data_IF_392117034099
#
_entry.id   IF_392117034099
#
_cell.length_a   1.000
_cell.length_b   1.000
_cell.length_c   1.000
_cell.angle_alpha   90.00
_cell.angle_beta   90.00
_cell.angle_gamma   90.00
#
_symmetry.space_group_name_H-M   'P 1'
#
loop_
_entity.id
_entity.type
_entity.pdbx_description
1 polymer ?
#
# COMPACT_ATOMS: atom_id res chain seq x y z
N UNK A 1 20.09 -25.11 9.23
CA UNK A 1 21.10 -24.43 10.53
C UNK A 1 20.38 -22.57 10.33
N UNK A 2 20.21 -22.17 9.13
CA UNK A 2 20.72 -20.53 8.64
C UNK A 2 19.10 -19.76 8.38
N UNK A 3 18.02 -20.14 8.73
CA UNK A 3 17.19 -19.79 8.83
C UNK A 3 16.28 -18.82 10.48
N UNK A 4 17.03 -19.19 11.11
CA UNK A 4 16.56 -18.30 12.23
C UNK A 4 16.85 -17.05 12.55
N UNK A 5 17.79 -16.62 11.92
CA UNK A 5 18.34 -15.08 11.99
C UNK A 5 17.77 -13.92 11.32
N UNK A 6 16.77 -14.58 9.96
CA UNK A 6 16.87 -13.47 9.18
C UNK A 6 15.87 -12.63 9.75
N UNK A 7 16.04 -11.47 10.56
CA UNK A 7 15.32 -10.34 11.51
C UNK A 7 14.87 -8.95 10.28
N UNK A 8 14.16 -9.50 9.36
CA UNK A 8 14.31 -8.40 7.86
C UNK A 8 12.82 -7.80 8.60
N UNK A 9 13.05 -6.12 8.11
CA UNK A 9 12.19 -5.24 8.31
C UNK A 9 11.55 -4.91 6.72
N UNK A 10 10.45 -4.50 6.42
CA UNK A 10 10.07 -4.01 4.94
C UNK A 10 8.89 -2.98 4.98
N UNK A 11 8.92 -2.09 4.61
CA UNK A 11 7.76 -0.99 3.80
C UNK A 11 6.39 -1.19 3.77
N UNK A 12 5.46 -0.57 4.16
CA UNK A 12 3.93 -0.66 3.95
C UNK A 12 3.57 -0.89 2.43
N UNK A 13 4.27 -0.89 1.15
CA UNK A 13 3.88 -1.04 0.20
C UNK A 13 3.69 -2.32 -0.10
N UNK A 14 4.42 -3.17 0.31
CA UNK A 14 4.70 -4.35 0.12
C UNK A 14 3.69 -4.93 1.46
N UNK A 15 2.40 -5.09 0.63
CA UNK A 15 1.13 -5.52 1.01
C UNK A 15 0.94 -6.76 2.28
N UNK A 16 2.04 -7.49 2.16
CA UNK A 16 2.06 -8.16 3.34
C UNK A 16 3.31 -8.46 3.65
N UNK A 17 4.03 -8.37 4.67
CA UNK A 17 5.25 -9.19 5.27
C UNK A 17 5.44 -10.59 4.74
N UNK A 18 6.44 -10.84 4.18
CA UNK A 18 6.42 -12.61 3.92
C UNK A 18 6.38 -13.25 4.96
N UNK A 19 5.95 -14.07 5.51
CA UNK A 19 6.08 -14.93 6.60
C UNK A 19 7.40 -15.62 6.05
N UNK A 20 8.19 -16.43 7.27
CA UNK A 20 9.57 -16.73 7.24
C UNK A 20 9.83 -17.80 5.97
N UNK A 21 10.69 -17.83 5.99
CA UNK A 21 10.87 -18.67 4.37
C UNK A 21 11.04 -19.80 4.95
N UNK A 22 10.80 -20.63 6.08
CA UNK A 22 10.35 -22.01 6.21
C UNK A 22 9.33 -22.31 6.04
N UNK A 23 8.05 -21.25 6.16
CA UNK A 23 6.55 -21.35 5.59
C UNK A 23 6.53 -20.63 4.40
N UNK A 24 7.32 -21.28 3.64
CA UNK A 24 7.30 -20.17 2.10
C UNK A 24 6.32 -21.23 0.93
N UNK A 25 5.98 -22.25 1.88
CA UNK A 25 4.86 -23.62 1.21
C UNK A 25 3.43 -22.27 1.27
N UNK A 26 3.22 -21.68 2.12
CA UNK A 26 2.23 -21.24 2.35
C UNK A 26 1.90 -19.71 2.00
N UNK A 27 2.98 -19.18 1.47
CA UNK A 27 3.53 -17.41 0.88
C UNK A 27 2.33 -17.57 -0.44
N UNK A 28 1.89 -16.64 -0.17
CA UNK A 28 0.86 -15.83 -1.34
C UNK A 28 1.57 -15.39 -2.90
N UNK A 29 1.20 -15.15 -4.07
CA UNK A 29 2.05 -14.45 -5.09
C UNK A 29 2.88 -13.00 -4.45
N UNK A 30 2.14 -12.28 -3.96
CA UNK A 30 2.92 -11.18 -3.35
C UNK A 30 3.79 -11.06 -2.41
N UNK A 31 3.80 -12.60 -1.88
CA UNK A 31 5.38 -12.60 -0.80
C UNK A 31 5.86 -13.32 -1.30
N UNK A 32 5.77 -14.21 -2.32
CA UNK A 32 6.68 -14.04 -3.31
C UNK A 32 7.34 -13.19 -4.59
N UNK A 33 6.88 -12.41 -4.62
CA UNK A 33 7.08 -11.16 -5.89
C UNK A 33 7.85 -10.34 -4.81
N UNK A 34 7.19 -10.09 -3.38
CA UNK A 34 8.44 -9.48 -2.83
C UNK A 34 10.05 -9.77 -2.31
N UNK A 35 9.67 -11.69 -2.00
CA UNK A 35 10.74 -12.12 -1.58
C UNK A 35 11.78 -12.28 -3.29
N UNK A 36 11.40 -12.11 -4.59
CA UNK A 36 12.27 -12.33 -5.54
C UNK A 36 12.45 -10.57 -5.98
N UNK A 37 11.86 -9.74 -6.13
CA UNK A 37 12.06 -8.42 -6.06
C UNK A 37 13.13 -7.87 -5.01
N UNK A 38 13.01 -8.11 -3.42
CA UNK A 38 13.51 -7.35 -2.79
C UNK A 38 14.53 -7.83 -1.62
N UNK A 39 13.73 -9.19 -1.44
CA UNK A 39 14.86 -9.92 -0.67
C UNK A 39 15.63 -10.77 -0.58
N UNK A 40 15.58 -11.58 -1.77
CA UNK A 40 16.39 -12.39 -2.01
C UNK A 40 17.78 -12.49 -2.95
N UNK A 41 18.28 -11.42 -2.61
CA UNK A 41 19.41 -10.83 -3.72
C UNK A 41 20.49 -10.44 -2.18
N UNK A 42 19.68 -9.63 -0.95
CA UNK A 42 20.29 -9.74 -0.01
C UNK A 42 20.68 -10.84 0.87
N UNK A 43 19.79 -11.53 0.92
CA UNK A 43 19.90 -13.03 1.55
C UNK A 43 20.57 -13.80 0.59
N UNK A 44 20.74 -14.19 -0.85
CA UNK A 44 21.27 -14.99 -1.32
C UNK A 44 22.67 -14.57 -1.45
N UNK A 45 23.14 -13.33 -1.46
CA UNK A 45 24.59 -12.84 -1.73
C UNK A 45 24.90 -13.29 -0.20
N UNK A 46 25.00 -13.53 0.99
CA UNK A 46 24.66 -14.12 2.11
C UNK A 46 25.08 -15.57 2.15
N UNK A 47 24.04 -16.10 1.78
CA UNK A 47 23.79 -17.88 1.39
C UNK A 47 24.74 -18.82 0.78
N UNK A 48 24.62 -17.90 -0.65
CA UNK A 48 24.86 -18.29 -2.27
C UNK A 48 26.71 -18.35 -2.24
N UNK A 49 27.07 -19.15 -3.17
CA UNK A 49 28.50 -18.72 -3.85
C UNK A 49 28.15 -17.43 -5.00
N UNK A 50 29.49 -17.29 -5.16
CA UNK A 50 29.12 -16.22 -6.43
C UNK A 50 28.60 -16.73 -7.40
N UNK A 51 28.88 -18.04 -8.05
CA UNK A 51 28.54 -18.48 -8.92
C UNK A 51 26.80 -18.65 -9.47
N UNK A 52 26.12 -19.23 -7.95
CA UNK A 52 24.91 -19.24 -7.95
C UNK A 52 23.95 -17.71 -7.72
N UNK A 53 24.90 -16.78 -7.00
CA UNK A 53 24.19 -15.52 -6.77
C UNK A 53 24.18 -14.67 -7.99
N UNK A 54 25.15 -14.76 -9.05
CA UNK A 54 25.10 -14.37 -10.68
C UNK A 54 24.09 -15.05 -11.28
N UNK A 55 23.88 -16.30 -11.12
CA UNK A 55 22.97 -17.34 -11.81
C UNK A 55 21.25 -16.19 -11.33
N UNK A 56 21.41 -16.28 -10.08
CA UNK A 56 19.68 -16.00 -9.69
C UNK A 56 19.27 -14.61 -10.05
N UNK A 57 20.44 -13.54 -9.92
CA UNK A 57 20.60 -12.12 -9.87
C UNK A 57 19.91 -12.34 -11.49
N UNK A 58 20.28 -13.07 -12.56
CA UNK A 58 20.00 -12.84 -13.94
C UNK A 58 17.85 -12.89 -14.14
N UNK A 59 17.86 -13.29 -13.03
CA UNK A 59 16.22 -13.17 -12.87
C UNK A 59 15.52 -12.28 -12.10
N UNK A 60 15.91 -11.57 -11.23
CA UNK A 60 15.81 -10.31 -10.41
C UNK A 60 15.89 -9.06 -11.06
N UNK A 61 17.35 -9.64 -11.85
CA UNK A 61 17.23 -7.93 -12.57
C UNK A 61 16.74 -7.65 -13.75
N UNK A 62 16.50 -9.46 -14.19
CA UNK A 62 14.94 -8.88 -15.67
C UNK A 62 13.54 -8.67 -15.06
N UNK A 63 13.60 -9.34 -14.40
CA UNK A 63 12.11 -8.78 -13.56
C UNK A 63 11.89 -7.34 -13.33
N UNK A 64 12.89 -6.89 -12.65
CA UNK A 64 13.32 -5.59 -12.24
C UNK A 64 12.62 -4.58 -13.19
N UNK A 65 13.73 -5.06 -14.65
CA UNK A 65 13.71 -4.14 -15.58
C UNK A 65 12.05 -4.41 -16.28
N UNK A 66 11.37 -5.39 -16.65
CA UNK A 66 9.98 -5.53 -17.22
C UNK A 66 8.90 -5.01 -16.12
N UNK A 67 9.72 -4.79 -14.78
CA UNK A 67 8.52 -4.42 -14.22
C UNK A 67 8.41 -2.37 -13.90
N UNK A 68 8.98 -1.78 -14.84
CA UNK A 68 9.16 -0.54 -14.47
C UNK A 68 8.09 0.43 -15.25
N UNK A 69 8.04 1.11 -15.02
CA UNK A 69 7.06 2.15 -15.68
C UNK A 69 7.03 2.84 -17.23
N UNK A 70 8.67 3.03 -17.25
CA UNK A 70 9.26 3.56 -18.60
C UNK A 70 10.35 2.10 -19.02
N UNK A 71 10.63 1.26 -20.14
CA UNK A 71 11.56 0.41 -20.62
C UNK A 71 11.97 1.26 -21.57
N UNK A 72 13.52 0.90 -22.06
CA UNK A 72 13.28 1.26 -23.42
C UNK A 72 13.69 0.20 -24.18
N UNK A 73 14.24 0.03 -25.61
CA UNK A 73 14.24 -1.31 -26.11
C UNK A 73 15.68 -2.02 -25.81
N UNK A 74 16.91 -1.23 -25.55
CA UNK A 74 17.86 -1.86 -25.29
C UNK A 74 17.66 -2.10 -23.88
N UNK A 75 16.88 -2.08 -22.70
CA UNK A 75 16.70 -2.19 -21.20
C UNK A 75 15.92 -3.77 -21.82
N UNK A 76 14.72 -3.52 -22.62
CA UNK A 76 13.99 -4.90 -22.88
C UNK A 76 15.03 -5.90 -23.10
N UNK A 77 15.85 -5.94 -24.63
CA UNK A 77 16.76 -6.95 -24.72
C UNK A 77 17.63 -7.26 -23.98
N UNK A 78 18.25 -6.72 -23.23
CA UNK A 78 18.63 -7.21 -21.89
C UNK A 78 18.44 -7.89 -21.19
N UNK A 79 17.00 -7.36 -20.70
CA UNK A 79 15.99 -8.24 -19.68
C UNK A 79 15.73 -9.80 -20.91
N UNK A 80 15.51 -9.75 -21.93
CA UNK A 80 15.24 -10.71 -22.87
C UNK A 80 16.71 -11.78 -22.43
N UNK A 81 17.73 -11.33 -22.75
CA UNK A 81 19.01 -11.95 -23.05
C UNK A 81 19.36 -12.95 -21.28
N UNK A 82 18.65 -12.00 -20.04
CA UNK A 82 19.12 -12.75 -18.77
C UNK A 82 18.23 -13.65 -18.25
N UNK A 83 17.06 -13.96 -19.02
CA UNK A 83 15.93 -14.77 -19.08
C UNK A 83 16.64 -16.16 -19.67
N UNK A 84 16.96 -15.84 -20.76
CA UNK A 84 17.39 -16.94 -21.90
C UNK A 84 18.28 -17.89 -21.28
N UNK A 85 19.99 -16.74 -20.44
CA UNK A 85 20.76 -17.01 -19.98
C UNK A 85 20.34 -18.04 -18.98
N UNK A 86 19.02 -17.23 -18.05
CA UNK A 86 18.96 -18.12 -16.93
C UNK A 86 18.14 -19.77 -16.69
N UNK A 87 17.72 -19.69 -18.38
CA UNK A 87 16.90 -20.49 -18.67
C UNK A 87 18.01 -21.64 -19.01
N UNK A 88 18.98 -21.48 -19.73
CA UNK A 88 20.10 -22.34 -19.86
C UNK A 88 21.00 -22.94 -18.73
N UNK A 89 21.16 -21.91 -17.94
CA UNK A 89 21.81 -22.25 -17.07
C UNK A 89 21.04 -23.28 -15.88
N UNK A 90 19.89 -22.84 -15.62
CA UNK A 90 18.96 -23.87 -14.99
C UNK A 90 18.85 -25.57 -15.45
N UNK A 91 19.24 -25.75 -16.86
CA UNK A 91 18.89 -27.07 -17.48
C UNK A 91 20.07 -27.56 -17.29
N UNK A 92 21.40 -26.90 -17.39
CA UNK A 92 22.51 -27.20 -17.01
C UNK A 92 23.08 -27.82 -15.61
N UNK A 93 22.69 -26.58 -14.53
CA UNK A 93 22.96 -26.73 -13.10
C UNK A 93 21.60 -27.99 -12.34
N UNK A 94 20.21 -27.42 -12.68
CA UNK A 94 19.45 -28.40 -12.36
C UNK A 94 19.07 -29.66 -13.15
N UNK A 95 19.05 -29.85 -13.99
CA UNK A 95 19.16 -30.96 -14.95
C UNK A 95 17.93 -30.82 -16.02
N UNK A 96 16.90 -31.43 -16.90
CA UNK A 96 15.67 -31.78 -17.41
C UNK A 96 14.45 -31.24 -16.38
N UNK A 97 14.44 -32.03 -15.50
CA UNK A 97 14.04 -31.95 -14.31
C UNK A 97 13.78 -30.61 -13.79
N UNK A 98 13.86 -29.54 -13.75
CA UNK A 98 14.33 -28.61 -13.44
C UNK A 98 13.25 -27.71 -14.46
N UNK A 99 13.24 -27.72 -15.65
CA UNK A 99 13.06 -27.01 -17.04
C UNK A 99 10.68 -27.34 -16.83
N UNK A 100 10.52 -26.87 -15.77
CA UNK A 100 9.12 -26.74 -15.85
C UNK A 100 8.32 -25.68 -16.48
N UNK A 101 7.18 -25.74 -16.85
CA UNK A 101 6.06 -25.15 -17.52
C UNK A 101 6.67 -23.65 -17.14
N UNK A 102 6.58 -23.16 -15.74
CA UNK A 102 6.91 -21.82 -15.68
C UNK A 102 8.40 -21.58 -15.85
N UNK A 103 9.43 -22.43 -15.80
CA UNK A 103 10.61 -22.15 -16.15
C UNK A 103 10.70 -21.37 -17.82
N UNK A 104 9.86 -22.20 -18.35
CA UNK A 104 9.93 -22.15 -20.13
C UNK A 104 9.45 -20.41 -20.56
N UNK A 105 8.04 -20.56 -19.69
CA UNK A 105 7.09 -19.10 -19.69
C UNK A 105 8.19 -17.41 -19.18
N UNK A 106 9.30 -18.32 -18.46
CA UNK A 106 10.14 -17.10 -18.74
C UNK A 106 10.63 -16.10 -19.99
N UNK A 107 11.12 -17.41 -20.78
CA UNK A 107 11.71 -16.70 -22.33
C UNK A 107 10.73 -15.96 -23.31
N UNK A 108 9.39 -15.81 -22.15
CA UNK A 108 8.21 -14.96 -23.26
C UNK A 108 7.79 -13.56 -22.67
N UNK A 109 8.59 -13.39 -21.38
CA UNK A 109 8.24 -12.23 -20.80
C UNK A 109 8.74 -11.03 -21.47
N UNK A 110 9.77 -11.03 -21.60
CA UNK A 110 10.28 -9.55 -22.45
C UNK A 110 9.19 -9.46 -23.91
N UNK A 111 9.15 -10.26 -24.66
CA UNK A 111 7.90 -10.40 -25.72
C UNK A 111 6.22 -9.99 -25.44
N UNK A 112 6.10 -10.30 -24.48
CA UNK A 112 4.98 -10.13 -23.41
C UNK A 112 4.79 -8.60 -23.13
N UNK A 113 6.39 -8.38 -22.80
CA UNK A 113 6.43 -6.70 -22.52
C UNK A 113 6.06 -5.60 -23.60
N UNK A 114 6.95 -6.30 -24.49
CA UNK A 114 6.54 -5.74 -26.10
C UNK A 114 5.22 -5.16 -26.50
N UNK A 115 4.53 -6.27 -26.46
CA UNK A 115 3.31 -6.19 -27.29
C UNK A 115 2.02 -5.79 -25.93
N UNK A 116 2.24 -6.00 -25.06
CA UNK A 116 1.17 -5.30 -23.65
C UNK A 116 1.35 -4.63 -22.65
N UNK A 117 2.59 -4.11 -22.69
CA UNK A 117 3.46 -3.01 -21.58
C UNK A 117 3.84 -3.80 -20.21
N UNK A 118 4.57 -3.27 -19.78
CA UNK A 118 5.18 -3.63 -18.29
C UNK A 118 4.36 -4.67 -17.94
N UNK A 119 4.83 -5.96 -16.98
CA UNK A 119 4.46 -6.81 -16.33
C UNK A 119 3.18 -6.44 -15.21
N UNK A 120 2.89 -5.47 -14.86
CA UNK A 120 1.95 -5.21 -14.07
C UNK A 120 0.82 -4.73 -14.83
N UNK A 121 0.79 -4.11 -15.88
CA UNK A 121 -0.18 -4.18 -16.78
C UNK A 121 -1.16 -5.00 -17.12
N UNK A 122 -0.53 -6.64 -17.22
CA UNK A 122 -1.24 -7.86 -17.45
C UNK A 122 -1.39 -8.87 -16.37
N UNK A 123 -0.96 -8.18 -15.29
CA UNK A 123 -1.20 -9.08 -14.00
C UNK A 123 -2.33 -9.87 -13.87
N UNK A 124 -2.89 -10.76 -12.94
CA UNK A 124 -3.84 -11.35 -12.91
C UNK A 124 -4.70 -10.41 -11.18
N UNK A 125 -3.45 -9.91 -10.73
CA UNK A 125 -4.00 -8.98 -9.26
C UNK A 125 -5.29 -8.45 -9.17
N UNK A 126 -5.37 -7.23 -10.32
CA UNK A 126 -6.61 -6.74 -10.53
C UNK A 126 -7.72 -7.00 -10.83
N UNK A 127 -7.67 -8.46 -11.10
CA UNK A 127 -8.79 -9.30 -11.30
C UNK A 127 -9.40 -10.22 -10.38
N UNK A 128 -7.98 -11.00 -9.85
CA UNK A 128 -8.29 -11.66 -8.23
C UNK A 128 -8.61 -10.78 -7.24
N UNK A 129 -8.51 -9.51 -7.18
CA UNK A 129 -8.70 -8.28 -6.02
C UNK A 129 -10.60 -8.11 -6.37
N UNK A 130 -10.95 -7.50 -7.82
CA UNK A 130 -12.41 -7.46 -7.94
C UNK A 130 -12.79 -8.88 -7.62
N UNK A 131 -12.77 -9.98 -8.30
CA UNK A 131 -13.47 -11.10 -7.90
C UNK A 131 -13.74 -11.66 -6.62
N UNK A 132 -12.46 -10.78 -5.84
CA UNK A 132 -12.51 -11.17 -4.28
C UNK A 132 -13.55 -10.58 -3.63
N UNK A 133 -13.97 -9.30 -4.36
CA UNK A 133 -14.73 -7.92 -3.98
C UNK A 133 -16.24 -8.67 -4.39
N UNK A 134 -16.17 -9.13 -5.29
CA UNK A 134 -17.72 -9.83 -5.56
C UNK A 134 -17.70 -11.22 -4.99
N UNK A 135 -17.09 -11.75 -4.68
CA UNK A 135 -17.28 -13.26 -3.75
C UNK A 135 -17.70 -12.38 -2.64
N UNK A 136 -16.98 -11.54 -1.99
CA UNK A 136 -17.55 -11.28 -0.58
C UNK A 136 -18.87 -11.13 -0.52
N UNK A 137 -19.71 -10.19 -1.44
CA UNK A 137 -21.20 -9.93 -1.75
C UNK A 137 -21.68 -10.99 -1.94
N UNK A 138 -21.39 -11.89 -1.99
CA UNK A 138 -22.31 -13.47 -2.63
C UNK A 138 -22.65 -13.93 -0.71
N UNK A 139 -23.95 -13.76 -0.15
CA UNK A 139 -23.70 -14.31 1.32
C UNK A 139 -24.18 -15.42 1.54
N UNK A 140 -25.33 -16.18 0.05
CA UNK A 140 -25.78 -17.48 0.90
C UNK A 140 -26.16 -17.77 -1.32
N UNK A 141 -25.59 -19.63 -1.00
CA UNK A 141 -25.82 -19.95 -2.28
C UNK A 141 -27.64 -19.55 -3.03
N UNK A 142 -28.35 -19.01 -2.18
CA UNK A 142 -29.79 -18.64 -2.88
C UNK A 142 -29.76 -17.49 -3.58
N UNK A 143 -29.88 -17.28 -4.84
CA UNK A 143 -30.35 -15.92 -5.42
C UNK A 143 -28.94 -15.75 -6.08
N UNK A 144 -27.82 -16.61 -6.22
CA UNK A 144 -26.11 -15.52 -6.33
C UNK A 144 -26.38 -14.76 -7.44
N UNK A 145 -26.81 -15.01 -8.66
CA UNK A 145 -27.45 -13.83 -9.77
C UNK A 145 -27.66 -12.64 -9.35
N UNK A 146 -28.73 -12.86 -8.50
CA UNK A 146 -29.51 -11.37 -8.07
C UNK A 146 -28.41 -10.53 -7.16
N UNK A 147 -27.68 -11.46 -6.33
CA UNK A 147 -26.66 -10.34 -5.13
C UNK A 147 -25.61 -9.89 -5.79
N UNK A 148 -25.14 -10.11 -6.82
CA UNK A 148 -24.31 -10.08 -8.23
C UNK A 148 -25.00 -8.61 -8.68
N UNK A 149 -26.05 -9.11 -9.17
CA UNK A 149 -26.53 -8.11 -10.06
C UNK A 149 -26.64 -6.53 -9.25
N UNK A 150 -27.25 -6.57 -8.06
CA UNK A 150 -27.70 -5.63 -7.16
C UNK A 150 -26.33 -4.81 -6.22
N UNK A 151 -25.02 -5.88 -6.47
CA UNK A 151 -23.70 -5.33 -6.17
C UNK A 151 -23.31 -3.77 -7.64
N UNK A 152 -23.55 -4.55 -8.31
CA UNK A 152 -22.93 -4.23 -9.53
C UNK A 152 -23.86 -2.77 -9.84
N UNK A 153 -25.30 -3.37 -9.82
CA UNK A 153 -25.87 -1.75 -9.43
C UNK A 153 -25.56 -0.84 -8.82
N UNK A 154 -25.35 -1.14 -7.72
CA UNK A 154 -25.12 -0.02 -6.27
C UNK A 154 -23.97 0.72 -6.52
N UNK A 155 -22.63 -0.29 -7.30
CA UNK A 155 -21.31 0.43 -7.36
C UNK A 155 -21.78 1.69 -9.24
N UNK A 156 -22.78 1.06 -9.83
CA UNK A 156 -23.07 1.90 -11.12
C UNK A 156 -23.48 3.49 -10.50
N UNK A 157 -24.48 3.25 -9.20
CA UNK A 157 -25.26 4.02 -9.12
C UNK A 157 -24.16 5.35 -7.84
N UNK A 158 -23.33 4.48 -7.09
CA UNK A 158 -22.22 5.16 -5.91
C UNK A 158 -21.45 5.73 -7.48
N UNK A 159 -21.08 5.44 -8.41
CA UNK A 159 -19.71 5.86 -9.21
C UNK A 159 -20.61 6.77 -9.61
N UNK A 160 -21.83 7.13 -10.58
CA UNK A 160 -22.92 8.30 -11.13
C UNK A 160 -23.06 9.37 -9.86
N UNK A 161 -23.66 9.11 -9.04
CA UNK A 161 -23.10 10.33 -7.96
C UNK A 161 -22.43 11.11 -7.77
N UNK A 162 -21.01 9.78 -7.37
CA UNK A 162 -19.50 10.66 -7.65
C UNK A 162 -18.87 11.63 -8.24
N UNK A 163 -19.70 11.09 -9.69
CA UNK A 163 -19.26 12.29 -10.79
C UNK A 163 -20.30 13.10 -11.29
N UNK A 164 -21.33 13.02 -11.03
CA UNK A 164 -22.48 14.22 -11.31
C UNK A 164 -23.14 15.13 -9.99
N UNK A 165 -23.28 14.45 -8.66
CA UNK A 165 -23.75 14.93 -7.85
C UNK A 165 -22.87 15.50 -6.83
N UNK A 166 -21.75 14.60 -6.49
CA UNK A 166 -20.70 15.18 -5.58
C UNK A 166 -20.33 16.61 -5.43
N UNK A 167 -19.37 16.83 -6.74
CA UNK A 167 -19.22 18.07 -7.27
C UNK A 167 -19.59 19.25 -7.02
N UNK A 168 -21.08 19.28 -6.76
CA UNK A 168 -21.71 20.26 -6.72
C UNK A 168 -22.84 20.20 -5.34
N UNK A 169 -22.59 18.92 -4.48
CA UNK A 169 -23.46 18.76 -3.43
C UNK A 169 -23.06 19.79 -2.51
N UNK A 170 -24.03 19.40 -1.60
CA UNK A 170 -23.49 20.45 -0.64
C UNK A 170 -23.09 19.97 0.76
N UNK A 171 -22.07 20.18 1.84
CA UNK A 171 -21.18 19.54 2.85
C UNK A 171 -22.10 18.62 3.20
N UNK A 172 -23.05 19.05 3.37
CA UNK A 172 -23.86 18.19 4.55
C UNK A 172 -24.50 16.79 3.60
N UNK A 173 -24.68 16.89 2.26
CA UNK A 173 -25.32 15.60 1.24
C UNK A 173 -23.67 14.76 1.05
N UNK A 174 -22.80 15.16 0.90
CA UNK A 174 -21.11 14.81 0.76
C UNK A 174 -21.29 13.81 2.08
N UNK A 175 -21.15 14.30 3.14
CA UNK A 175 -21.27 13.37 4.64
C UNK A 175 -22.02 12.57 4.94
N UNK A 176 -23.27 12.48 4.01
CA UNK A 176 -24.46 11.98 4.45
C UNK A 176 -24.05 10.05 3.20
N UNK A 177 -23.62 10.95 1.81
CA UNK A 177 -23.32 9.65 1.09
C UNK A 177 -21.84 8.86 1.40
N UNK A 178 -20.84 9.64 1.56
CA UNK A 178 -19.87 9.34 2.24
C UNK A 178 -20.46 8.32 3.64
N UNK A 179 -21.68 8.32 4.50
CA UNK A 179 -21.75 7.45 5.37
C UNK A 179 -22.47 6.20 5.38
N UNK A 180 -23.29 6.11 4.31
CA UNK A 180 -24.00 5.46 3.41
C UNK A 180 -22.31 4.28 3.25
N UNK A 181 -21.55 4.48 2.75
CA UNK A 181 -20.14 4.15 1.74
C UNK A 181 -19.96 3.02 3.28
N UNK A 182 -19.70 4.01 4.34
CA UNK A 182 -18.88 3.30 5.61
C UNK A 182 -19.45 2.18 6.07
N UNK A 183 -20.62 1.80 6.20
CA UNK A 183 -21.84 0.88 7.25
C UNK A 183 -21.69 -0.61 6.39
N UNK A 184 -20.77 -0.92 6.09
CA UNK A 184 -20.22 -2.42 5.12
C UNK A 184 -19.99 -3.91 5.65
N UNK A 185 -19.86 -3.38 7.52
CA UNK A 185 -19.53 -4.53 8.06
C UNK A 185 -20.41 -5.24 9.37
N UNK A 186 -21.16 -4.82 9.41
CA UNK A 186 -21.82 -5.59 10.67
C UNK A 186 -23.29 -5.91 11.04
N UNK A 187 -24.24 -6.09 9.76
CA UNK A 187 -25.59 -6.05 9.91
C UNK A 187 -26.43 -7.59 9.54
N UNK A 188 -25.48 -8.91 9.65
CA UNK A 188 -25.92 -9.98 9.64
C UNK A 188 -25.87 -11.64 9.90
N UNK A 189 -26.01 -11.34 11.40
CA UNK A 189 -25.79 -12.34 12.64
C UNK A 189 -27.27 -12.21 13.22
N UNK A 190 -27.84 -12.02 13.06
CA UNK A 190 -29.62 -12.00 13.73
C UNK A 190 -30.69 -12.69 12.93
N UNK A 191 -30.96 -13.64 13.10
CA UNK A 191 -32.26 -15.04 13.35
C UNK A 191 -32.09 -15.72 11.89
N UNK A 192 -31.90 -16.88 12.04
CA UNK A 192 -31.45 -18.07 11.06
C UNK A 192 -33.17 -18.56 11.08
N UNK A 193 -34.04 -18.36 12.34
CA UNK A 193 -35.06 -18.99 12.53
C UNK A 193 -36.26 -18.21 11.85
N UNK A 194 -36.34 -16.85 11.29
CA UNK A 194 -36.96 -16.19 10.84
C UNK A 194 -36.72 -16.35 9.13
N UNK A 195 -36.11 -17.29 8.39
CA UNK A 195 -35.30 -17.17 7.17
C UNK A 195 -36.33 -18.22 6.34
N UNK A 196 -36.93 -19.31 7.01
CA UNK A 196 -37.64 -20.51 6.46
C UNK A 196 -39.52 -19.82 6.34
N UNK A 197 -39.61 -19.03 6.78
CA UNK A 197 -41.19 -19.06 6.67
C UNK A 197 -41.35 -17.41 5.91
N UNK A 198 -40.79 -17.07 5.03
CA UNK A 198 -40.61 -16.11 4.18
C UNK A 198 -40.89 -16.42 2.63
N UNK A 199 -41.23 -17.11 1.54
CA UNK A 199 -40.71 -17.95 0.41
C UNK A 199 -41.43 -16.25 -0.37
N UNK A 200 -40.88 -15.30 -1.12
CA UNK A 200 -40.88 -14.41 -2.41
C UNK A 200 -41.51 -13.14 -2.30
N UNK A 201 -40.84 -12.29 -3.00
CA UNK A 201 -40.90 -11.08 -3.12
C UNK A 201 -41.21 -9.91 -1.80
N UNK A 202 -40.36 -9.72 -0.50
CA UNK A 202 -40.26 -8.97 0.52
C UNK A 202 -39.51 -7.74 0.49
N UNK A 203 -38.02 -8.24 -0.01
CA UNK A 203 -36.67 -7.44 0.22
C UNK A 203 -36.65 -5.89 -0.09
N UNK A 204 -37.80 -5.17 -1.08
CA UNK A 204 -37.50 -3.85 -1.00
C UNK A 204 -38.48 -3.09 0.07
N UNK A 205 -39.39 -3.17 0.47
CA UNK A 205 -40.44 -3.25 1.51
C UNK A 205 -40.08 -3.40 2.67
N UNK A 206 -39.45 -4.28 3.51
CA UNK A 206 -38.92 -4.66 4.62
C UNK A 206 -37.47 -3.55 5.12
N UNK A 207 -36.66 -3.28 3.97
CA UNK A 207 -36.12 -2.17 3.95
C UNK A 207 -36.52 -0.56 4.44
N UNK A 208 -37.43 -0.06 3.55
CA UNK A 208 -38.12 1.01 3.97
C UNK A 208 -39.16 0.75 5.03
N UNK A 209 -40.04 -0.16 5.14
CA UNK A 209 -40.07 -0.13 6.39
C UNK A 209 -39.66 -0.16 7.67
N UNK A 210 -38.31 -1.33 7.59
CA UNK A 210 -37.19 -1.03 8.66
C UNK A 210 -37.02 0.49 8.98
N UNK A 211 -36.37 1.05 7.89
CA UNK A 211 -36.10 2.52 8.07
C UNK A 211 -36.98 3.32 8.54
N UNK A 212 -38.08 3.44 8.18
CA UNK A 212 -39.30 4.06 8.71
C UNK A 212 -39.33 3.79 10.18
N UNK A 213 -39.80 2.47 10.71
CA UNK A 213 -39.78 2.15 12.01
C UNK A 213 -38.30 2.60 12.68
N UNK A 214 -37.18 2.19 12.45
CA UNK A 214 -36.32 2.81 12.95
C UNK A 214 -36.29 4.13 12.61
N UNK A 215 -36.52 5.25 11.92
CA UNK A 215 -36.75 6.74 12.35
C UNK A 215 -37.45 6.86 13.44
N UNK A 216 -38.88 6.35 13.57
CA UNK A 216 -39.78 6.30 14.11
C UNK A 216 -39.11 6.29 15.40
N UNK A 217 -38.62 5.05 16.20
CA UNK A 217 -38.23 4.50 17.26
C UNK A 217 -36.88 5.74 17.68
N UNK A 218 -36.52 5.91 16.58
CA UNK A 218 -35.16 7.07 17.16
C UNK A 218 -35.68 8.45 17.44
N UNK A 219 -36.46 8.45 16.49
CA UNK A 219 -37.31 9.80 17.21
C UNK A 219 -38.25 10.16 18.49
N UNK A 220 -38.90 8.55 19.13
CA UNK A 220 -39.29 8.54 19.86
C UNK A 220 -38.81 8.33 20.98
N UNK A 221 -37.28 7.93 20.98
CA UNK A 221 -36.44 7.50 21.97
C UNK A 221 -35.42 8.77 22.24
N UNK A 222 -35.48 9.64 21.49
CA UNK A 222 -34.90 10.78 21.37
C UNK A 222 -35.87 11.89 21.76
N UNK A 223 -37.11 11.92 22.24
CA UNK A 223 -38.11 12.62 22.98
C UNK A 223 -38.62 12.01 24.07
N UNK A 224 -37.94 11.01 24.52
CA UNK A 224 -37.98 10.33 25.86
C UNK A 224 -36.59 10.35 26.95
N UNK A 225 -35.46 10.17 25.75
CA UNK A 225 -34.19 10.13 26.68
C UNK A 225 -33.40 11.37 26.74
N UNK A 226 -33.63 12.45 26.14
CA UNK A 226 -32.97 13.96 25.83
C UNK A 226 -33.43 14.34 26.67
N UNK A 227 -34.71 14.65 27.34
CA UNK A 227 -35.18 15.13 28.71
C UNK A 227 -34.61 14.83 30.12
N UNK A 228 -34.12 13.76 29.53
CA UNK A 228 -33.80 12.53 31.16
C UNK A 228 -32.76 12.09 31.22
N UNK A 229 -32.05 12.43 30.12
CA UNK A 229 -30.83 11.41 30.27
C UNK A 229 -29.18 12.46 31.09
N UNK A 230 -28.84 11.73 31.48
CA UNK A 230 -27.72 12.41 32.58
C UNK A 230 -26.76 13.25 32.03
N UNK A 231 -26.44 14.45 32.90
CA UNK A 231 -25.24 15.15 31.65
C UNK A 231 -23.97 14.04 30.97
N UNK A 232 -23.60 13.11 31.85
CA UNK A 232 -22.45 12.59 31.07
C UNK A 232 -22.80 11.48 29.70
N UNK A 233 -24.43 11.41 29.63
CA UNK A 233 -24.67 10.44 28.87
C UNK A 233 -25.03 11.52 27.74
N UNK A 234 -25.61 12.65 28.09
CA UNK A 234 -25.34 13.84 26.89
C UNK A 234 -24.35 14.22 25.94
N UNK A 235 -23.16 14.32 27.11
CA UNK A 235 -21.63 14.39 27.06
C UNK A 235 -21.00 13.36 26.07
N UNK A 236 -21.50 12.20 26.33
CA UNK A 236 -21.02 11.18 25.74
C UNK A 236 -21.68 11.16 24.19
N UNK A 237 -23.45 11.26 24.17
CA UNK A 237 -23.22 11.13 23.00
C UNK A 237 -22.80 12.20 22.21
N UNK A 238 -22.92 13.60 22.64
CA UNK A 238 -22.45 14.95 22.22
C UNK A 238 -20.69 14.62 21.49
N UNK A 239 -19.86 14.29 22.41
CA UNK A 239 -18.73 13.37 21.91
C UNK A 239 -18.96 12.82 20.54
N UNK A 240 -19.48 11.58 20.81
CA UNK A 240 -19.40 10.95 19.39
C UNK A 240 -19.98 11.33 18.54
N UNK A 241 -20.82 12.39 18.13
CA UNK A 241 -21.57 13.21 17.17
C UNK A 241 -20.29 14.54 16.46
N UNK A 242 -19.38 14.33 17.66
CA UNK A 242 -17.82 14.90 17.11
C UNK A 242 -17.17 14.13 16.12
N UNK A 243 -17.00 14.98 15.05
CA UNK A 243 -15.81 14.01 14.58
C UNK A 243 -14.58 14.36 14.84
N UNK A 244 -14.19 13.09 15.73
CA UNK A 244 -12.53 12.87 15.52
C UNK A 244 -11.91 13.09 13.93
N UNK A 245 -11.65 14.22 13.39
CA UNK A 245 -11.18 14.16 12.42
C UNK A 245 -9.76 13.78 12.39
N UNK A 246 -9.08 12.43 12.42
CA UNK A 246 -7.86 12.63 11.39
C UNK A 246 -7.65 14.08 11.36
N UNK A 247 -7.02 14.79 11.26
CA UNK A 247 -6.57 16.07 10.47
C UNK A 247 -5.68 16.08 9.41
N UNK A 248 -6.30 15.88 8.30
CA UNK A 248 -5.68 15.07 7.03
C UNK A 248 -5.48 17.09 6.23
N UNK A 249 -4.45 17.39 5.57
CA UNK A 249 -4.29 18.03 4.56
C UNK A 249 -3.48 17.92 3.78
N UNK A 250 -4.06 18.91 2.44
CA UNK A 250 -3.99 18.27 1.53
C UNK A 250 -3.22 19.61 0.73
N UNK A 251 -2.32 18.99 0.09
CA UNK A 251 -1.24 20.16 -0.77
C UNK A 251 -0.78 19.95 -2.12
N UNK A 252 -0.31 20.86 -3.44
CA UNK A 252 0.21 20.42 -4.78
C UNK A 252 0.06 18.59 -4.54
N UNK A 253 -0.86 17.89 -4.32
CA UNK A 253 -0.76 16.16 -4.79
C UNK A 253 -0.61 15.41 -3.59
N UNK A 254 -0.22 16.06 -2.66
CA UNK A 254 0.16 15.53 -1.33
C UNK A 254 -0.46 15.57 -0.29
N UNK A 255 -1.05 14.39 0.41
CA UNK A 255 -1.56 14.14 1.54
C UNK A 255 -1.19 13.80 2.52
N UNK A 256 -0.84 14.77 4.07
CA UNK A 256 -0.69 14.85 5.09
C UNK A 256 -1.41 14.47 6.00
N UNK A 257 -0.67 13.60 7.04
CA UNK A 257 -1.35 12.92 7.92
C UNK A 257 -0.78 13.16 9.63
N UNK A 258 -2.22 13.91 10.44
CA UNK A 258 -1.90 13.54 12.12
C UNK A 258 -1.58 15.05 12.65
N UNK A 259 -0.87 15.32 13.86
CA UNK A 259 -0.71 16.01 14.81
C UNK A 259 0.54 17.04 14.00
N UNK A 260 -0.08 18.64 13.76
CA UNK A 260 0.99 19.74 13.48
C UNK A 260 1.95 20.14 15.08
N UNK A 261 3.25 19.68 15.37
CA UNK A 261 4.02 19.83 16.38
C UNK A 261 4.74 21.05 15.98
N UNK A 262 5.07 21.31 17.13
CA UNK A 262 5.77 22.61 17.24
C UNK A 262 7.46 22.14 17.03
N UNK A 263 8.23 22.85 15.36
CA UNK A 263 9.48 22.54 15.82
C UNK A 263 10.21 23.33 16.67
N UNK A 264 11.26 22.94 17.23
CA UNK A 264 12.63 23.43 17.54
C UNK A 264 12.81 24.63 17.32
N UNK A 265 13.08 26.03 17.52
CA UNK A 265 13.29 27.02 17.21
C UNK A 265 14.93 26.98 16.56
N UNK A 266 15.65 25.80 17.00
CA UNK A 266 17.13 26.31 16.47
C UNK A 266 17.13 25.20 15.07
N UNK A 267 16.28 24.38 14.67
CA UNK A 267 16.13 23.85 13.26
C UNK A 267 15.42 25.09 12.20
N UNK A 268 14.20 25.74 12.82
CA UNK A 268 13.63 26.62 11.94
C UNK A 268 15.07 27.23 11.21
N UNK A 269 15.93 27.91 12.76
CA UNK A 269 16.90 28.58 12.00
C UNK A 269 18.12 28.24 11.45
N UNK A 270 18.43 26.71 11.19
CA UNK A 270 18.99 26.29 10.72
C UNK A 270 18.73 26.03 9.03
N UNK A 271 17.79 25.78 8.82
CA UNK A 271 17.26 25.67 7.95
C UNK A 271 16.49 26.98 6.98
N UNK A 272 16.57 28.04 7.13
CA UNK A 272 15.44 29.08 7.01
C UNK A 272 14.40 28.67 6.87
N UNK A 273 13.74 28.52 7.76
CA UNK A 273 11.86 27.61 8.05
C UNK A 273 11.44 29.32 9.08
N UNK A 274 9.67 29.31 8.80
CA UNK A 274 9.00 30.48 9.22
C UNK A 274 8.96 29.51 10.59
N UNK A 275 8.65 31.17 11.52
CA UNK A 275 8.05 30.12 12.77
C UNK A 275 6.91 29.71 12.91
N UNK A 276 5.87 30.07 11.63
CA UNK A 276 4.32 29.03 11.34
C UNK A 276 4.68 27.81 10.83
N UNK A 277 5.65 27.32 10.36
CA UNK A 277 6.12 26.13 9.45
C UNK A 277 5.38 25.08 10.38
N UNK A 278 4.53 24.10 9.69
CA UNK A 278 4.01 23.06 10.39
C UNK A 278 4.93 21.67 9.68
N UNK A 279 4.39 20.77 10.90
CA UNK A 279 5.25 19.47 10.95
C UNK A 279 4.50 18.38 10.95
N UNK A 280 4.68 17.50 10.08
CA UNK A 280 3.64 16.45 9.59
C UNK A 280 5.00 15.16 10.02
N UNK A 281 4.21 14.13 10.66
CA UNK A 281 4.66 12.59 10.63
C UNK A 281 4.70 11.63 9.32
N UNK A 282 3.41 12.12 8.80
CA UNK A 282 3.24 11.02 7.63
C UNK A 282 2.40 11.80 6.71
N UNK A 283 2.87 11.40 5.23
CA UNK A 283 2.71 11.79 4.19
C UNK A 283 1.94 10.73 2.96
N UNK A 284 1.09 11.06 2.02
CA UNK A 284 0.92 10.29 1.27
C UNK A 284 1.24 11.02 -0.52
N UNK A 285 2.30 10.35 -0.84
CA UNK A 285 2.77 10.93 -2.20
C UNK A 285 3.02 10.13 -3.27
N UNK A 286 2.23 10.22 -4.49
CA UNK A 286 1.85 9.46 -5.50
C UNK A 286 1.06 8.15 -4.95
N UNK A 287 0.67 8.03 -4.39
CA UNK A 287 -0.21 7.12 -3.87
C UNK A 287 0.27 6.19 -2.43
N UNK A 288 1.90 6.89 -2.19
CA UNK A 288 2.63 5.85 -1.75
C UNK A 288 2.71 6.37 0.02
N UNK A 289 2.33 6.01 1.06
CA UNK A 289 2.25 6.30 2.02
C UNK A 289 3.57 6.11 2.91
N UNK A 290 4.61 7.33 3.05
CA UNK A 290 6.15 7.64 4.09
C UNK A 290 5.67 8.00 5.40
N UNK A 291 6.36 7.78 6.40
CA UNK A 291 6.34 7.77 7.74
C UNK A 291 7.45 8.36 8.59
N UNK A 292 7.63 9.45 9.38
CA UNK A 292 8.38 9.61 9.90
C UNK A 292 8.54 8.59 11.75
N UNK A 293 9.64 8.07 11.84
CA UNK A 293 9.91 6.91 12.90
C UNK A 293 9.41 5.93 12.34
N UNK A 294 10.11 5.26 12.88
CA UNK A 294 10.22 3.43 13.27
C UNK A 294 9.75 3.53 14.68
N UNK A 295 8.31 2.92 15.09
CA UNK A 295 7.86 2.43 15.96
C UNK A 295 8.52 1.07 16.66
N UNK A 296 9.12 0.95 17.62
CA UNK A 296 10.02 -0.17 18.31
C UNK A 296 9.44 -1.21 18.10
N UNK A 297 7.83 -1.21 17.52
CA UNK A 297 7.18 -2.59 17.15
C UNK A 297 6.67 -2.64 15.75
N UNK A 298 6.80 -1.73 15.11
CA UNK A 298 6.32 -1.74 13.57
C UNK A 298 6.75 -2.94 12.94
N UNK A 299 6.07 -2.96 12.06
CA UNK A 299 6.28 -4.51 10.97
C UNK A 299 6.94 -3.70 9.57
N UNK A 300 6.77 -2.21 9.72
CA UNK A 300 7.36 -1.85 8.62
C UNK A 300 7.57 -0.84 8.66
N UNK A 301 8.69 0.10 7.68
CA UNK A 301 9.49 0.89 7.91
C UNK A 301 9.54 1.73 6.42
N UNK A 302 8.73 3.07 6.60
CA UNK A 302 8.13 3.58 5.59
C UNK A 302 8.90 5.33 5.41
N UNK A 303 10.35 5.18 6.08
CA UNK A 303 10.65 6.57 6.24
C UNK A 303 12.28 6.56 5.57
N UNK A 304 12.02 5.19 4.10
CA UNK A 304 13.48 5.42 3.35
C UNK A 304 12.87 5.76 2.26
N UNK A 305 13.19 6.73 1.05
CA UNK A 305 13.36 7.29 -0.21
C UNK A 305 14.30 7.48 -0.71
N UNK A 306 14.26 7.18 -1.97
CA UNK A 306 15.16 7.76 -2.92
C UNK A 306 14.55 9.08 -3.90
N UNK A 307 15.71 10.14 -3.87
CA UNK A 307 15.20 11.34 -4.97
C UNK A 307 15.36 10.97 -6.08
N UNK A 308 15.05 12.45 -7.31
CA UNK A 308 15.43 12.02 -8.14
C UNK A 308 16.74 11.88 -8.82
N UNK A 309 17.94 12.71 -8.32
CA UNK A 309 19.28 12.98 -7.63
C UNK A 309 20.09 11.09 -8.29
N UNK A 310 19.15 10.46 -7.76
CA UNK A 310 19.23 8.82 -7.31
C UNK A 310 20.02 8.92 -5.68
N UNK A 311 19.86 9.99 -4.91
CA UNK A 311 20.14 10.20 -3.83
C UNK A 311 19.26 9.35 -2.70
N UNK A 312 19.87 8.42 -1.53
CA UNK A 312 18.76 7.57 -0.45
C UNK A 312 18.90 8.66 0.66
N UNK A 313 17.78 8.45 1.37
CA UNK A 313 17.03 9.61 2.24
C UNK A 313 16.47 8.82 3.35
N UNK A 314 16.83 9.30 4.55
CA UNK A 314 16.05 8.75 5.48
C UNK A 314 15.23 9.61 6.11
N UNK A 315 13.85 9.92 6.24
CA UNK A 315 12.86 10.84 6.33
C UNK A 315 12.53 10.54 7.84
N UNK A 316 12.92 12.17 8.39
CA UNK A 316 12.35 12.34 10.02
C UNK A 316 11.44 12.90 10.11
N UNK A 317 10.87 14.25 9.34
CA UNK A 317 9.68 14.57 9.25
C UNK A 317 8.99 15.45 7.90
N UNK A 318 8.26 15.61 7.56
CA UNK A 318 7.68 16.32 6.36
C UNK A 318 7.34 17.74 7.19
N UNK A 319 7.17 18.85 6.19
CA UNK A 319 7.26 20.43 6.81
C UNK A 319 6.37 20.90 5.33
N UNK A 320 5.80 21.45 6.42
CA UNK A 320 4.95 22.83 5.04
C UNK A 320 5.00 24.58 5.54
N UNK A 321 5.71 25.23 4.95
CA UNK A 321 5.84 25.84 5.28
C UNK A 321 5.29 27.33 4.25
N UNK A 322 3.90 27.84 4.52
CA UNK A 322 2.99 28.35 3.71
C UNK A 322 3.87 29.95 3.78
N UNK A 323 4.56 30.75 4.13
CA UNK A 323 5.03 31.75 4.56
C UNK A 323 6.67 32.09 2.95
N UNK A 324 7.24 30.81 3.50
CA UNK A 324 8.03 30.54 2.40
C UNK A 324 7.94 29.72 1.10
N UNK A 325 6.34 29.48 0.80
CA UNK A 325 6.18 28.63 -0.20
C UNK A 325 7.00 27.37 -0.04
N UNK A 326 7.36 26.46 1.03
CA UNK A 326 8.44 25.67 1.18
C UNK A 326 7.61 24.28 1.46
N UNK A 327 7.58 23.03 0.64
CA UNK A 327 7.44 21.90 1.21
C UNK A 327 8.42 20.93 1.08
N UNK A 328 8.73 20.74 2.35
CA UNK A 328 10.33 19.84 2.49
C UNK A 328 10.17 18.57 3.36
N UNK A 329 11.27 17.55 3.07
CA UNK A 329 11.74 16.89 3.75
C UNK A 329 12.76 17.24 4.81
N UNK A 330 12.61 17.48 6.44
CA UNK A 330 14.08 16.96 7.01
C UNK A 330 14.30 15.23 7.18
N UNK A 331 15.74 14.97 6.66
CA UNK A 331 16.10 13.67 6.87
C UNK A 331 17.95 13.57 6.77
N UNK A 332 18.22 12.31 6.81
CA UNK A 332 19.70 12.03 7.03
C UNK A 332 19.85 11.15 5.29
N UNK A 333 21.41 11.65 5.04
CA UNK A 333 21.81 10.81 4.13
C UNK A 333 21.95 9.48 4.42
N UNK A 334 21.48 8.58 3.08
CA UNK A 334 21.85 6.81 3.50
C UNK A 334 22.79 6.81 2.69
N UNK A 335 24.46 6.81 2.40
CA UNK A 335 24.84 6.34 2.04
C UNK A 335 25.21 5.32 1.54
N UNK A 336 25.25 4.78 0.12
CA UNK A 336 25.64 3.43 -0.34
C UNK A 336 26.90 2.95 -0.58
N UNK A 337 27.08 1.81 -0.82
CA UNK A 337 28.26 1.02 -1.78
C UNK A 337 27.83 0.89 -2.62
N UNK A 338 28.55 -0.13 -3.24
CA UNK A 338 28.32 -0.86 -4.76
C UNK A 338 26.61 -1.54 -4.60
N UNK A 339 25.98 -1.65 -5.44
CA UNK A 339 25.19 -2.09 -6.30
C UNK A 339 24.91 -3.78 -5.79
N UNK A 340 24.21 -4.89 -5.19
CA UNK A 340 24.13 -5.91 -5.25
C UNK A 340 23.20 -6.64 -6.80
N UNK A 341 22.46 -5.75 -6.93
CA UNK A 341 21.40 -5.89 -8.34
C UNK A 341 20.88 -4.97 -8.66
N UNK A 342 19.66 -4.89 -9.68
CA UNK A 342 19.48 -3.56 -10.16
C UNK A 342 19.17 -2.14 -9.33
N UNK A 343 18.13 -2.91 -8.64
CA UNK A 343 17.64 -2.23 -7.68
C UNK A 343 18.13 -2.37 -6.06
N UNK A 344 18.98 -3.10 -5.72
CA UNK A 344 19.39 -3.20 -4.67
C UNK A 344 20.59 -2.72 -4.14
N UNK A 345 21.31 -1.86 -3.32
CA UNK A 345 22.57 -1.39 -2.62
C UNK A 345 22.65 -1.97 -1.21
N UNK A 346 23.95 -1.88 -0.80
CA UNK A 346 24.51 -1.89 0.20
C UNK A 346 24.65 -0.45 1.18
N UNK A 347 24.00 -0.63 2.15
CA UNK A 347 24.38 0.72 3.17
C UNK A 347 25.23 1.16 3.67
N UNK A 348 26.37 1.91 3.38
CA UNK A 348 27.64 2.34 4.22
C UNK A 348 27.65 2.42 5.90
N UNK A 349 26.67 3.66 5.46
CA UNK A 349 25.80 4.58 6.76
C UNK A 349 24.76 5.46 6.77
N UNK A 350 24.11 5.79 7.84
CA UNK A 350 22.82 7.02 7.55
C UNK A 350 23.81 8.11 8.62
N UNK A 351 24.15 9.00 7.89
CA UNK A 351 24.02 10.24 8.25
C UNK A 351 23.93 10.52 10.08
N UNK A 352 24.41 11.22 10.53
CA UNK A 352 23.85 12.10 11.70
C UNK A 352 23.45 13.41 11.43
N UNK A 353 23.58 13.89 10.37
CA UNK A 353 23.67 15.83 9.49
C UNK A 353 22.22 15.64 9.39
N UNK A 354 21.06 15.91 9.84
CA UNK A 354 20.12 16.44 9.06
C UNK A 354 20.13 17.57 7.87
N UNK A 355 19.66 17.23 6.91
CA UNK A 355 19.33 17.86 5.85
C UNK A 355 17.83 18.38 5.32
N UNK A 356 17.64 19.51 4.58
CA UNK A 356 16.33 19.90 3.98
C UNK A 356 16.46 19.02 2.25
N UNK A 357 15.60 18.57 2.07
CA UNK A 357 15.09 18.20 0.61
C UNK A 357 14.02 18.62 0.08
N UNK A 358 13.27 19.26 -0.96
CA UNK A 358 12.43 19.08 -1.71
C UNK A 358 11.68 18.18 -1.55
N UNK A 359 10.18 18.23 -1.25
CA UNK A 359 9.01 17.22 -1.20
C UNK A 359 9.17 16.19 -2.96
N UNK A 360 8.95 17.16 -3.38
CA UNK A 360 8.87 16.73 -5.27
C UNK A 360 9.75 16.09 -5.59
N UNK A 361 11.13 16.10 -5.01
CA UNK A 361 12.22 15.30 -5.97
C UNK A 361 12.34 13.95 -5.10
N UNK A 362 11.18 13.50 -4.34
CA UNK A 362 10.87 12.39 -3.91
C UNK A 362 10.28 11.48 -5.48
N UNK A 363 11.28 10.48 -5.66
CA UNK A 363 11.18 9.45 -7.28
C UNK A 363 10.02 8.39 -6.58
N UNK A 364 10.90 8.20 -5.88
CA UNK A 364 10.35 6.33 -4.81
C UNK A 364 10.14 6.43 -3.57
N UNK A 365 9.90 5.64 -3.06
CA UNK A 365 9.98 5.03 -1.49
C UNK A 365 11.14 3.77 -1.92
N UNK A 366 11.66 3.53 -1.05
CA UNK A 366 12.64 2.13 -0.51
C UNK A 366 12.36 1.17 0.77
N UNK A 367 12.65 0.22 0.40
CA UNK A 367 12.74 -0.80 1.04
C UNK A 367 14.40 -0.68 1.94
N UNK A 368 14.25 -0.58 2.93
CA UNK A 368 15.19 -0.48 3.59
C UNK A 368 15.48 -2.34 4.71
N UNK A 369 16.38 -2.96 4.64
CA UNK A 369 16.48 -4.07 4.50
C UNK A 369 17.70 -4.53 5.87
N UNK A 370 17.81 -5.36 7.31
CA UNK A 370 18.75 -5.32 8.03
C UNK A 370 18.74 -6.69 7.82
N UNK A 371 19.99 -7.66 7.94
CA UNK A 371 20.36 -8.67 7.82
C UNK A 371 21.78 -8.71 8.32
N UNK A 372 21.16 -9.74 9.68
CA UNK A 372 22.68 -9.84 10.18
C UNK A 372 23.30 -8.29 10.65
N UNK A 373 24.41 -7.93 10.32
CA UNK A 373 25.44 -6.69 10.55
C UNK A 373 25.45 -5.79 9.52
N UNK A 374 24.96 -6.50 8.46
CA UNK A 374 24.39 -5.40 6.96
C UNK A 374 23.14 -4.86 6.67
N UNK A 375 23.25 -3.84 6.03
CA UNK A 375 21.69 -3.17 5.96
C UNK A 375 22.19 -3.03 4.14
N UNK A 376 20.98 -2.86 3.90
CA UNK A 376 20.52 -3.07 2.37
C UNK A 376 19.42 -1.64 2.26
N UNK A 377 19.52 -1.06 1.13
CA UNK A 377 18.33 -0.39 0.46
C UNK A 377 18.22 -1.22 -1.32
N UNK A 378 16.32 -1.15 -1.17
CA UNK A 378 15.86 -1.21 -2.34
C UNK A 378 14.96 -0.26 -2.93
N UNK A 379 14.94 -0.02 -4.04
CA UNK A 379 14.50 0.46 -4.63
C UNK A 379 12.83 -0.23 -5.62
N UNK A 380 11.78 -0.07 -5.26
CA UNK A 380 10.74 -0.61 -6.16
C UNK A 380 10.77 -0.11 -7.76
N UNK A 381 10.47 -1.26 -8.41
CA UNK A 381 10.74 -1.12 -10.05
C UNK A 381 9.38 0.18 -10.64
N UNK A 382 8.24 -0.09 -9.82
CA UNK A 382 7.45 0.92 -9.88
C UNK A 382 6.54 0.96 -9.13
N UNK A 383 5.69 2.39 -8.67
CA UNK A 383 5.22 2.60 -7.37
C UNK A 383 3.21 1.61 -7.75
N UNK A 384 2.86 1.58 -8.83
CA UNK A 384 1.70 1.02 -9.07
C UNK A 384 1.34 -0.34 -8.13
N UNK A 385 1.54 -0.57 -6.83
CA UNK A 385 0.56 -1.37 -5.99
C UNK A 385 -0.79 -1.28 -5.67
N UNK A 386 -2.00 -1.48 -6.45
CA UNK A 386 -3.24 -0.67 -6.07
C UNK A 386 -3.99 -2.35 -4.97
#
# INVERSE_FOLDING_TARGET
MVLHHLNAQAPHQLARLSKPISERKDWKAKEWENFVLHYSAPIFRYLLDENLFQYWKLLVDSLHILLQDEITNDELDNADRMLHEFNVITQEKFTKVAMTFNVHQLLHLSSSVLHWGPLWCHSTYPFESAYHNLLQTIHCAKGVNLQIVRFINYEKCANYLKSNIYPHASPVVTKYLENIKKKKRHLLSANLNLLQTIHCAKGVNLQIVRFINYEKCANYLKSYIYPHASPVVIKYLENIKKKKSVRIYEKNGVTYLGYSAIMNPKILRDFDLSATATIYKRAVIKGCLYSSENKKNERSNNSFCQLKDNTFKNILYFIIDNENNKEVILCREVNTLNKISQSTFVVDNISNEIKVSDIKDIKTICVFIKIENNNYISTLPNLHHN
#
